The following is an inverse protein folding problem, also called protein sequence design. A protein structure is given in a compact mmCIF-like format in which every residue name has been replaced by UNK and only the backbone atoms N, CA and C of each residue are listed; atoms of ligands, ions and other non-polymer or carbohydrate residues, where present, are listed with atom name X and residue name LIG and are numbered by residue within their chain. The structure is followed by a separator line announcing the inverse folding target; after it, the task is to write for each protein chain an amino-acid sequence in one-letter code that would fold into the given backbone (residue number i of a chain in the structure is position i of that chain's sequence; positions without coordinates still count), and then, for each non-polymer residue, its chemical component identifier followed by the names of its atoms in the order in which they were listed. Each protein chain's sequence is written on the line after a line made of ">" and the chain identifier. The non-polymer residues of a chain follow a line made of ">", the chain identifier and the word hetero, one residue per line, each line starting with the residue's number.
data_IF_162136048809
#
_entry.id   IF_162136048809
#
_cell.length_a   1.000
_cell.length_b   1.000
_cell.length_c   1.000
_cell.angle_alpha   90.00
_cell.angle_beta   90.00
_cell.angle_gamma   90.00
#
_symmetry.space_group_name_H-M   'P 1'
#
loop_
_entity.id
_entity.type
_entity.pdbx_description
1 polymer ?
#
# COMPACT_ATOMS: atom_id res chain seq x y z
N UNK A 1 -21.11 28.01 -7.93
CA UNK A 1 -21.26 26.47 -8.61
C UNK A 1 -21.26 25.77 -7.69
N UNK A 2 -22.06 24.56 -7.46
CA UNK A 2 -22.48 23.61 -5.95
C UNK A 2 -21.91 22.47 -6.66
N UNK A 3 -19.99 22.08 -6.21
CA UNK A 3 -19.22 21.04 -7.07
C UNK A 3 -19.90 19.48 -6.99
N UNK A 4 -20.96 19.50 -5.86
CA UNK A 4 -21.88 18.06 -5.90
C UNK A 4 -22.55 18.13 -6.99
N UNK A 5 -22.94 18.96 -7.94
CA UNK A 5 -24.15 19.23 -8.87
C UNK A 5 -22.27 18.97 -10.55
N UNK A 6 -21.40 19.21 -10.00
CA UNK A 6 -20.38 18.66 -11.57
C UNK A 6 -20.01 16.81 -12.02
N UNK A 7 -20.93 16.50 -10.72
CA UNK A 7 -20.28 14.80 -10.73
C UNK A 7 -21.63 14.31 -11.26
N UNK A 8 -21.74 12.56 -12.28
CA UNK A 8 -22.93 12.06 -12.71
C UNK A 8 -23.49 11.67 -11.27
N UNK A 9 -24.82 11.39 -11.64
CA UNK A 9 -25.85 11.04 -10.27
C UNK A 9 -26.15 9.20 -10.29
N UNK A 10 -25.44 9.02 -9.59
CA UNK A 10 -25.64 7.37 -9.29
C UNK A 10 -27.47 7.33 -9.06
N UNK A 11 -27.99 6.64 -9.42
CA UNK A 11 -29.39 6.09 -9.19
C UNK A 11 -29.53 4.98 -8.29
N UNK A 12 -29.85 5.36 -7.11
CA UNK A 12 -30.34 4.22 -5.95
C UNK A 12 -31.64 4.06 -5.82
N UNK A 13 -31.79 2.79 -5.87
CA UNK A 13 -32.95 1.92 -5.35
C UNK A 13 -34.13 2.76 -4.31
N UNK A 14 -34.07 3.76 -3.93
CA UNK A 14 -33.84 4.24 -2.36
C UNK A 14 -34.90 5.56 -2.44
N UNK A 15 -35.58 5.73 -3.91
CA UNK A 15 -36.17 6.97 -3.83
C UNK A 15 -37.91 6.93 -2.80
N UNK A 16 -38.36 6.01 -2.87
CA UNK A 16 -39.92 5.37 -2.40
C UNK A 16 -39.60 5.55 -1.16
N UNK A 17 -38.82 4.84 -0.57
CA UNK A 17 -38.15 4.39 0.73
C UNK A 17 -37.21 5.22 1.08
N UNK A 18 -37.29 6.71 1.71
CA UNK A 18 -35.81 7.23 1.82
C UNK A 18 -35.09 6.87 3.10
N UNK A 19 -33.82 6.37 2.97
CA UNK A 19 -32.79 5.92 4.22
C UNK A 19 -31.73 7.00 4.18
N UNK A 20 -31.20 6.66 5.35
CA UNK A 20 -29.83 7.38 5.14
C UNK A 20 -28.68 7.30 4.47
N UNK A 21 -28.23 8.47 4.44
CA UNK A 21 -26.63 8.04 3.36
C UNK A 21 -26.05 6.57 3.51
N UNK A 22 -25.44 6.05 5.00
CA UNK A 22 -24.84 5.36 5.08
C UNK A 22 -25.30 4.52 4.75
N UNK A 23 -26.77 4.01 5.33
CA UNK A 23 -27.64 2.73 4.34
C UNK A 23 -27.90 2.56 3.40
N UNK A 24 -27.85 3.78 2.73
CA UNK A 24 -27.74 3.96 1.07
C UNK A 24 -26.20 3.17 0.40
N UNK A 25 -25.43 3.30 1.15
CA UNK A 25 -24.20 3.12 0.42
C UNK A 25 -24.09 1.86 1.17
N UNK A 26 -23.79 1.37 1.82
CA UNK A 26 -23.91 0.13 2.33
C UNK A 26 -24.63 -0.81 1.42
N UNK A 27 -25.76 -0.25 1.16
CA UNK A 27 -27.20 -1.26 0.30
C UNK A 27 -26.22 -1.59 -1.18
N UNK A 28 -25.89 -0.41 -1.42
CA UNK A 28 -25.54 -0.33 -2.71
C UNK A 28 -24.15 -1.23 -2.97
N UNK A 29 -23.06 -1.23 -1.99
CA UNK A 29 -21.77 -2.20 -1.83
C UNK A 29 -22.67 -3.20 -1.75
N UNK A 30 -23.43 -3.60 -1.08
CA UNK A 30 -23.58 -5.06 -0.90
C UNK A 30 -23.07 -6.12 0.09
N UNK A 31 -22.86 -7.79 -0.21
CA UNK A 31 -21.75 -8.20 0.56
C UNK A 31 -20.44 -8.81 0.10
N UNK A 32 -20.46 -8.17 -1.52
CA UNK A 32 -19.06 -8.67 -1.89
C UNK A 32 -18.73 -7.91 -3.00
N UNK A 33 -19.66 -6.74 -2.97
CA UNK A 33 -19.15 -5.04 -3.68
C UNK A 33 -19.02 -5.86 -5.52
N UNK A 34 -19.99 -6.51 -6.04
CA UNK A 34 -19.90 -7.38 -7.47
C UNK A 34 -19.57 -5.54 -8.15
N UNK A 35 -20.55 -4.84 -7.94
CA UNK A 35 -20.04 -3.60 -8.47
C UNK A 35 -19.10 -2.93 -8.68
N UNK A 36 -17.92 -3.49 -7.89
CA UNK A 36 -16.65 -2.64 -7.62
C UNK A 36 -16.47 -1.46 -6.99
N UNK A 37 -17.48 -0.88 -6.19
CA UNK A 37 -17.18 0.57 -5.89
C UNK A 37 -16.03 0.75 -4.93
N UNK A 38 -15.82 1.83 -5.21
CA UNK A 38 -14.65 2.88 -3.94
C UNK A 38 -15.36 3.55 -3.55
N UNK A 39 -15.16 3.38 -2.20
CA UNK A 39 -16.27 4.47 -1.05
C UNK A 39 -15.32 5.63 -0.94
N UNK A 40 -15.51 6.67 -0.70
CA UNK A 40 -14.86 8.02 -0.22
C UNK A 40 -15.53 8.36 0.71
N UNK A 41 -15.50 8.34 2.26
CA UNK A 41 -16.07 8.90 3.08
C UNK A 41 -14.97 9.31 4.20
N UNK A 42 -15.68 10.33 5.52
CA UNK A 42 -15.12 10.84 6.85
C UNK A 42 -15.87 9.96 7.51
N UNK A 43 -16.92 8.94 7.55
CA UNK A 43 -17.47 8.67 8.72
C UNK A 43 -16.85 6.95 8.56
N UNK A 44 -16.60 7.36 10.22
CA UNK A 44 -16.03 6.07 10.89
C UNK A 44 -16.75 4.78 11.17
N UNK A 45 -17.77 4.88 11.34
CA UNK A 45 -18.79 3.69 11.54
C UNK A 45 -19.01 3.06 10.40
N UNK A 46 -18.99 4.01 9.53
CA UNK A 46 -19.46 3.44 7.53
C UNK A 46 -17.89 2.80 7.15
N UNK A 47 -16.88 3.33 7.78
CA UNK A 47 -15.47 2.75 7.34
C UNK A 47 -15.87 1.15 7.70
N UNK A 48 -15.98 1.03 8.97
CA UNK A 48 -15.55 -0.17 9.96
C UNK A 48 -16.86 -1.46 9.28
N UNK A 49 -17.60 -0.31 9.30
CA UNK A 49 -18.73 -1.73 8.29
C UNK A 49 -18.66 -1.77 7.12
N UNK A 50 -17.89 -1.07 6.14
CA UNK A 50 -17.15 -1.39 4.33
C UNK A 50 -15.69 -2.25 5.10
N UNK A 51 -15.29 -2.10 6.16
CA UNK A 51 -14.05 -3.13 6.01
C UNK A 51 -14.24 -4.44 5.93
N UNK A 52 -15.09 -4.48 6.81
CA UNK A 52 -15.85 -6.46 7.22
C UNK A 52 -16.11 -6.70 5.55
N UNK A 53 -16.55 -6.35 4.84
CA UNK A 53 -16.98 -6.47 3.29
C UNK A 53 -15.73 -6.70 3.04
N UNK A 54 -15.41 -7.93 1.78
CA UNK A 54 -13.77 -8.06 1.20
C UNK A 54 -13.83 -7.06 -0.42
N UNK A 55 -13.14 -6.48 -0.58
CA UNK A 55 -13.22 -6.00 -2.22
C UNK A 55 -13.27 -4.33 -2.06
N UNK A 56 -13.52 -3.82 -1.04
CA UNK A 56 -14.26 -2.26 -0.78
C UNK A 56 -12.86 -1.37 -0.24
N UNK A 57 -12.59 -0.77 -1.31
CA UNK A 57 -11.12 0.05 -0.71
C UNK A 57 -12.16 1.40 -0.30
N UNK A 58 -11.38 1.92 0.89
CA UNK A 58 -11.65 2.99 1.06
C UNK A 58 -10.68 4.25 1.02
N UNK A 59 -11.28 5.38 0.82
CA UNK A 59 -10.65 6.72 0.62
C UNK A 59 -11.14 7.53 1.94
N UNK A 60 -10.55 8.68 2.54
CA UNK A 60 -10.63 9.65 3.15
C UNK A 60 -9.81 10.57 3.38
N UNK A 61 -10.11 11.77 3.95
CA UNK A 61 -9.41 12.59 3.89
C UNK A 61 -8.47 13.12 4.97
N UNK A 62 -7.11 13.00 4.87
CA UNK A 62 -6.45 13.00 6.40
C UNK A 62 -5.26 14.32 6.15
N UNK A 63 -6.18 15.50 6.65
CA UNK A 63 -5.61 16.79 6.15
C UNK A 63 -6.00 17.19 5.21
N UNK A 64 -5.09 17.74 4.18
CA UNK A 64 -5.13 18.45 3.31
C UNK A 64 -5.37 17.47 1.77
N UNK A 65 -4.70 15.95 2.27
CA UNK A 65 -4.25 14.80 0.94
C UNK A 65 -5.45 13.69 1.28
N UNK A 66 -6.12 13.65 0.39
CA UNK A 66 -6.83 12.03 0.36
C UNK A 66 -6.10 10.99 -0.18
N UNK A 67 -6.30 9.79 1.45
CA UNK A 67 -5.36 8.83 1.66
C UNK A 67 -6.42 7.14 1.13
N UNK A 68 -5.89 6.55 0.38
CA UNK A 68 -6.14 5.39 0.18
C UNK A 68 -5.81 4.66 1.02
N UNK A 69 -6.91 3.79 1.68
CA UNK A 69 -6.49 3.24 3.04
C UNK A 69 -6.04 1.46 2.44
N UNK A 70 -4.98 0.84 3.22
CA UNK A 70 -4.33 -0.31 2.91
C UNK A 70 -5.87 -1.22 2.97
N UNK A 71 -5.62 -2.59 1.99
CA UNK A 71 -7.00 -3.55 1.76
C UNK A 71 -7.41 -3.88 3.37
N UNK A 72 -8.40 -3.87 3.28
CA UNK A 72 -8.73 -4.88 4.55
C UNK A 72 -8.68 -6.05 4.91
N UNK A 73 -8.53 -6.58 6.25
CA UNK A 73 -8.22 -8.06 6.57
C UNK A 73 -9.38 -8.90 5.96
N UNK A 74 -10.60 -8.60 5.97
CA UNK A 74 -11.40 -9.49 4.83
C UNK A 74 -10.73 -9.29 3.36
N UNK A 75 -10.37 -8.60 2.98
CA UNK A 75 -9.83 -8.36 1.67
C UNK A 75 -8.78 -9.12 1.51
N UNK A 76 -7.80 -9.21 2.35
CA UNK A 76 -6.53 -9.95 2.24
C UNK A 76 -7.09 -11.14 2.39
N UNK A 77 -7.55 -12.01 3.26
CA UNK A 77 -8.00 -13.18 3.66
C UNK A 77 -8.65 -13.59 2.25
N UNK A 78 -10.05 -12.97 1.38
CA UNK A 78 -10.44 -13.31 0.71
C UNK A 78 -9.75 -13.32 -0.58
N UNK A 79 -8.67 -12.62 -0.55
CA UNK A 79 -7.81 -12.16 -2.07
C UNK A 79 -6.54 -13.88 -1.30
N UNK A 80 -6.01 -14.10 -0.59
CA UNK A 80 -5.30 -15.06 -0.09
C UNK A 80 -6.03 -16.56 -0.60
N UNK A 81 -7.36 -16.99 -0.21
CA UNK A 81 -7.89 -18.18 -0.50
C UNK A 81 -8.72 -18.28 -1.73
N UNK A 82 -8.47 -17.02 -2.80
CA UNK A 82 -8.64 -16.78 -4.29
C UNK A 82 -7.33 -17.49 -4.67
N UNK A 83 -6.28 -17.23 -4.36
CA UNK A 83 -4.87 -17.18 -4.90
C UNK A 83 -4.62 -18.94 -4.23
N UNK A 84 -4.70 -19.31 -3.56
CA UNK A 84 -4.59 -20.73 -3.12
C UNK A 84 -5.10 -21.64 -3.99
N UNK A 85 -6.72 -21.08 -5.03
CA UNK A 85 -7.47 -21.86 -5.84
C UNK A 85 -6.64 -21.56 -7.48
N UNK A 86 -5.65 -20.61 -7.67
CA UNK A 86 -4.91 -20.38 -8.79
C UNK A 86 -3.65 -20.52 -9.08
N UNK A 87 -3.51 -21.28 -7.85
CA UNK A 87 -1.85 -21.90 -8.13
C UNK A 87 -1.54 -23.15 -9.14
N UNK A 88 -0.30 -22.75 -9.64
CA UNK A 88 0.12 -24.50 -10.19
C UNK A 88 -0.38 -25.81 -9.50
N UNK A 89 -0.69 -26.47 -10.68
CA UNK A 89 -0.95 -28.27 -10.23
C UNK A 89 0.67 -28.79 -9.53
N UNK A 90 0.81 -29.36 -8.84
CA UNK A 90 2.21 -30.18 -8.51
C UNK A 90 2.66 -30.51 -10.06
N UNK A 91 2.32 -31.19 -11.27
CA UNK A 91 2.87 -31.48 -12.29
C UNK A 91 3.42 -30.57 -13.23
N UNK A 92 2.34 -29.04 -13.09
CA UNK A 92 2.87 -27.95 -14.05
C UNK A 92 3.98 -27.16 -13.51
N UNK A 93 4.24 -27.12 -11.50
CA UNK A 93 5.48 -26.80 -10.74
C UNK A 93 6.71 -27.97 -11.34
N UNK A 94 6.77 -29.48 -11.40
CA UNK A 94 7.28 -30.26 -11.74
C UNK A 94 7.87 -29.40 -13.39
N UNK A 95 7.25 -29.37 -14.34
CA UNK A 95 7.36 -29.34 -15.96
C UNK A 95 7.91 -27.97 -15.73
N UNK A 96 7.19 -26.63 -15.11
CA UNK A 96 8.54 -25.56 -15.45
C UNK A 96 9.64 -25.51 -14.90
N UNK A 97 9.71 -26.05 -13.38
CA UNK A 97 11.41 -26.27 -13.02
C UNK A 97 12.23 -27.25 -14.12
N UNK A 98 11.92 -28.42 -14.74
CA UNK A 98 12.65 -28.91 -16.02
C UNK A 98 12.46 -27.95 -17.03
N UNK A 99 11.55 -27.11 -17.76
CA UNK A 99 11.79 -26.16 -18.23
C UNK A 99 12.89 -24.99 -18.04
N UNK A 100 12.76 -24.50 -16.93
CA UNK A 100 13.90 -23.60 -16.18
C UNK A 100 15.12 -24.10 -16.56
N UNK A 101 15.36 -25.45 -16.45
CA UNK A 101 16.82 -25.76 -16.06
C UNK A 101 17.34 -26.52 -17.65
N UNK A 102 16.41 -26.73 -18.47
CA UNK A 102 16.27 -26.78 -19.80
C UNK A 102 17.05 -25.01 -20.48
N UNK A 103 16.02 -24.19 -20.25
CA UNK A 103 16.22 -22.69 -20.35
C UNK A 103 17.50 -22.35 -19.46
N UNK A 104 18.21 -22.87 -18.98
CA UNK A 104 19.43 -22.52 -18.30
C UNK A 104 19.21 -20.86 -17.36
N UNK A 105 17.90 -21.26 -17.11
CA UNK A 105 17.42 -20.08 -15.98
C UNK A 105 17.19 -20.82 -14.11
N UNK A 106 17.66 -22.00 -14.13
CA UNK A 106 17.79 -22.25 -13.40
C UNK A 106 18.36 -21.36 -11.95
N UNK A 107 18.11 -20.90 -11.16
CA UNK A 107 18.49 -20.10 -9.60
C UNK A 107 19.28 -21.13 -9.28
N UNK A 108 20.59 -20.95 -9.48
CA UNK A 108 21.50 -21.11 -8.64
C UNK A 108 21.44 -20.44 -6.99
N UNK A 109 20.41 -20.55 -6.43
CA UNK A 109 20.80 -19.63 -5.27
C UNK A 109 22.17 -19.83 -5.13
N UNK A 110 22.13 -18.57 -4.72
CA UNK A 110 23.29 -17.56 -3.94
C UNK A 110 24.22 -16.85 -5.32
N UNK A 111 23.54 -15.70 -5.53
CA UNK A 111 23.96 -14.69 -6.24
C UNK A 111 23.73 -13.85 -4.50
N UNK A 112 25.06 -14.45 -3.72
CA UNK A 112 25.59 -13.83 -2.82
C UNK A 112 26.47 -12.52 -3.40
N UNK A 113 25.64 -11.28 -3.97
CA UNK A 113 26.63 -10.39 -4.30
C UNK A 113 27.16 -10.17 -2.49
N UNK A 114 28.40 -10.50 -2.96
CA UNK A 114 29.42 -10.15 -1.80
C UNK A 114 29.25 -8.26 -2.21
N UNK A 115 28.87 -8.20 -1.40
CA UNK A 115 29.23 -6.48 -0.51
C UNK A 115 30.96 -6.72 -0.78
N UNK A 116 31.45 -5.85 -1.24
CA UNK A 116 32.87 -5.74 -1.32
C UNK A 116 32.60 -4.12 -0.32
N UNK A 117 33.43 -5.10 0.73
CA UNK A 117 33.51 -4.07 2.03
C UNK A 117 34.29 -2.98 1.87
N UNK A 118 33.43 -1.98 1.40
CA UNK A 118 33.69 -0.91 0.78
C UNK A 118 35.63 -0.39 1.37
N UNK A 119 37.20 -0.29 1.32
CA UNK A 119 37.90 0.11 1.71
C UNK A 119 37.69 0.95 2.61
N UNK A 120 37.97 1.23 4.23
CA UNK A 120 37.30 1.90 4.88
C UNK A 120 38.78 2.91 4.19
N UNK A 121 38.41 4.01 3.79
CA UNK A 121 39.38 5.04 3.08
C UNK A 121 40.17 5.21 4.53
N UNK A 122 41.33 5.01 4.59
CA UNK A 122 42.27 5.37 5.54
C UNK A 122 42.51 6.38 5.38
N UNK A 123 42.15 8.00 6.31
CA UNK A 123 41.76 8.94 6.17
C UNK A 123 43.11 9.36 7.02
N UNK A 124 44.35 10.31 6.98
CA UNK A 124 45.16 10.19 7.36
C UNK A 124 44.67 11.02 8.81
N UNK A 125 45.18 10.74 10.18
CA UNK A 125 44.40 11.29 11.14
C UNK A 125 44.46 13.02 11.79
N UNK A 126 45.78 13.61 10.90
CA UNK A 126 45.51 15.20 10.74
C UNK A 126 44.12 15.90 10.27
N UNK A 127 43.69 14.98 8.78
CA UNK A 127 42.42 15.40 8.14
C UNK A 127 41.43 15.10 8.60
N UNK A 128 40.99 14.18 9.67
CA UNK A 128 40.14 13.53 10.34
C UNK A 128 39.97 14.64 11.95
N UNK A 129 41.16 15.13 12.61
CA UNK A 129 41.30 16.35 13.35
C UNK A 129 40.49 17.14 12.59
N UNK A 130 40.87 17.88 11.76
CA UNK A 130 40.54 18.94 10.75
C UNK A 130 39.09 18.93 10.96
N UNK A 131 38.18 17.71 10.35
CA UNK A 131 37.12 18.13 10.03
C UNK A 131 36.34 17.95 11.54
N UNK A 132 36.43 17.20 12.34
CA UNK A 132 36.15 16.94 13.36
C UNK A 132 36.45 18.42 14.29
N UNK A 133 37.50 19.05 13.70
CA UNK A 133 37.07 20.92 14.50
C UNK A 133 36.24 21.86 13.76
N UNK A 134 36.28 21.69 12.33
CA UNK A 134 35.51 22.23 11.50
C UNK A 134 34.11 21.76 11.83
N UNK A 135 33.67 20.77 12.14
CA UNK A 135 32.18 20.24 12.51
C UNK A 135 31.66 21.40 13.82
N UNK A 136 32.89 21.10 14.75
CA UNK A 136 32.34 21.75 16.20
C UNK A 136 32.12 23.23 15.96
N UNK A 137 33.19 23.93 15.06
CA UNK A 137 33.20 25.66 14.96
C UNK A 137 31.50 26.15 14.39
N UNK A 138 31.63 24.63 13.32
CA UNK A 138 29.96 25.12 12.78
C UNK A 138 28.63 24.62 14.21
N UNK A 139 29.48 23.72 14.89
CA UNK A 139 28.21 24.02 16.04
C UNK A 139 28.02 24.91 16.96
N UNK A 140 29.35 25.48 17.59
CA UNK A 140 29.37 26.57 18.04
C UNK A 140 28.88 27.69 17.68
N UNK A 141 28.90 28.14 16.12
CA UNK A 141 28.19 29.42 15.38
C UNK A 141 26.89 29.16 15.25
N UNK A 142 26.23 28.15 15.09
CA UNK A 142 24.95 27.96 15.29
C UNK A 142 24.27 27.83 16.82
N UNK A 143 25.30 27.75 17.78
CA UNK A 143 24.66 27.98 19.48
C UNK A 143 24.71 29.18 19.53
N UNK A 144 25.44 30.62 19.40
CA UNK A 144 25.57 31.64 19.04
C UNK A 144 24.72 32.61 18.33
N UNK A 145 23.85 31.60 17.65
CA UNK A 145 22.66 32.31 16.72
C UNK A 145 21.26 32.22 17.27
N UNK A 146 21.20 31.50 18.21
CA UNK A 146 20.05 31.12 19.57
C UNK A 146 19.94 32.09 21.03
#
# INVERSE_FOLDING_TARGET
>A
MQIVKQYPIHKCGHAKHSISGTKCLQSMVGKSNSSRYIVATQDRELQDSLRNIPGVPIIYLHGKAPTLEAPSQASCKYAENVRKGLGMTEWEKETMRTLKEAAGLAENTEIKCKRKKRKKMKIAAHVKEALVTEVMKKQLEKNKIN
#
